data_IF_204327916511
#
_entry.id   IF_204327916511
#
_cell.length_a   1.000
_cell.length_b   1.000
_cell.length_c   1.000
_cell.angle_alpha   90.00
_cell.angle_beta   90.00
_cell.angle_gamma   90.00
#
_symmetry.space_group_name_H-M   'P 1'
#
loop_
_entity.id
_entity.type
_entity.pdbx_description
1 polymer ?
#
# COMPACT_ATOMS: atom_id res chain seq x y z
N UNK A 1 62.03 -31.94 -44.03
CA UNK A 1 61.71 -30.54 -44.12
C UNK A 1 60.98 -29.84 -44.03
N UNK A 2 60.68 -28.76 -43.80
CA UNK A 2 60.09 -27.94 -42.63
C UNK A 2 58.54 -27.37 -43.17
N UNK A 3 58.08 -27.19 -41.88
CA UNK A 3 58.11 -26.52 -40.80
C UNK A 3 56.37 -26.47 -40.03
N UNK A 4 56.66 -26.46 -38.76
CA UNK A 4 56.02 -26.03 -37.99
C UNK A 4 55.36 -24.62 -38.08
N UNK A 5 53.79 -24.74 -37.69
CA UNK A 5 53.03 -23.99 -37.48
C UNK A 5 52.24 -24.05 -36.10
N UNK A 6 52.47 -23.70 -34.99
CA UNK A 6 52.27 -23.92 -33.77
C UNK A 6 50.90 -22.71 -33.67
N UNK A 7 49.72 -23.23 -33.55
CA UNK A 7 48.70 -22.29 -32.98
C UNK A 7 48.49 -22.97 -32.07
N UNK A 8 48.25 -22.56 -30.89
CA UNK A 8 47.67 -22.13 -29.39
C UNK A 8 46.27 -21.72 -29.66
N UNK A 9 45.35 -22.88 -29.45
CA UNK A 9 44.16 -23.22 -29.30
C UNK A 9 43.94 -22.30 -27.97
N UNK A 10 43.50 -21.40 -27.80
CA UNK A 10 43.15 -20.66 -26.22
C UNK A 10 41.93 -21.70 -25.56
N UNK A 11 41.61 -21.49 -24.16
CA UNK A 11 40.40 -21.83 -23.94
C UNK A 11 39.37 -21.04 -23.79
N UNK A 12 38.29 -21.12 -24.84
CA UNK A 12 37.19 -20.58 -24.75
C UNK A 12 36.40 -20.61 -23.25
N UNK A 13 37.15 -19.42 -22.48
CA UNK A 13 35.76 -19.03 -20.95
C UNK A 13 34.56 -19.27 -21.98
N UNK A 14 33.57 -20.00 -21.23
CA UNK A 14 32.25 -19.95 -21.94
C UNK A 14 32.02 -18.76 -20.67
N UNK A 15 31.96 -17.53 -20.80
CA UNK A 15 31.35 -16.43 -19.50
C UNK A 15 29.79 -16.72 -19.60
N UNK A 16 29.63 -17.56 -18.57
CA UNK A 16 28.02 -17.81 -18.12
C UNK A 16 27.63 -16.03 -18.11
N UNK A 17 27.24 -15.28 -18.70
CA UNK A 17 26.12 -14.54 -18.22
C UNK A 17 25.19 -14.50 -17.36
N UNK A 18 25.54 -14.77 -16.42
CA UNK A 18 24.44 -15.07 -15.03
C UNK A 18 23.30 -13.92 -15.05
N UNK A 19 22.63 -14.50 -15.87
CA UNK A 19 20.93 -13.51 -15.52
C UNK A 19 20.99 -12.79 -14.24
N UNK A 20 21.58 -11.77 -14.20
CA UNK A 20 21.53 -10.90 -12.92
C UNK A 20 20.21 -11.14 -12.62
N UNK A 21 19.49 -11.79 -11.62
CA UNK A 21 18.12 -11.53 -10.92
C UNK A 21 17.55 -10.20 -11.02
N UNK A 22 16.56 -10.26 -11.13
CA UNK A 22 15.38 -9.09 -11.14
C UNK A 22 15.97 -8.01 -10.01
N UNK A 23 16.38 -7.15 -10.03
CA UNK A 23 16.43 -6.35 -8.62
C UNK A 23 15.40 -6.06 -7.66
N UNK A 24 14.82 -6.86 -7.03
CA UNK A 24 13.96 -5.97 -6.14
C UNK A 24 13.83 -4.51 -5.65
N UNK A 25 12.91 -4.12 -6.48
CA UNK A 25 12.53 -2.11 -6.64
C UNK A 25 13.15 -2.31 -4.55
N UNK A 26 13.86 -2.41 -4.49
CA UNK A 26 14.11 -1.42 -2.91
C UNK A 26 12.81 -0.01 -3.02
N UNK A 27 12.28 -0.12 -1.83
CA UNK A 27 11.20 0.73 -1.64
C UNK A 27 12.03 1.66 -1.67
N UNK A 28 12.63 3.12 -2.31
CA UNK A 28 13.31 4.28 -1.95
C UNK A 28 11.92 4.90 -1.38
N UNK A 29 11.94 5.14 -0.26
CA UNK A 29 11.65 5.98 0.88
C UNK A 29 12.31 7.17 0.37
N UNK A 30 11.48 7.87 -0.82
CA UNK A 30 11.89 9.29 -1.52
C UNK A 30 11.23 10.31 -0.03
N UNK A 31 12.08 11.09 0.29
CA UNK A 31 12.12 11.70 1.52
C UNK A 31 10.70 12.64 0.83
N UNK A 32 9.24 12.34 0.90
CA UNK A 32 8.11 13.19 0.68
C UNK A 32 7.98 14.42 1.80
N UNK A 33 8.27 15.87 0.99
CA UNK A 33 7.92 16.33 1.79
C UNK A 33 6.23 16.37 2.44
N UNK A 34 6.19 16.86 3.64
CA UNK A 34 4.65 16.15 4.49
C UNK A 34 4.26 17.89 4.35
N UNK A 35 3.31 17.95 3.30
CA UNK A 35 2.37 19.31 3.46
C UNK A 35 1.72 19.32 5.07
N UNK A 36 2.49 20.69 5.58
CA UNK A 36 1.81 20.78 6.96
C UNK A 36 0.58 21.41 6.78
N UNK A 37 -0.84 21.23 6.71
CA UNK A 37 -1.79 21.97 6.67
C UNK A 37 -2.34 22.11 7.95
N UNK A 38 -1.67 21.77 9.03
CA UNK A 38 -2.75 21.90 10.22
C UNK A 38 -1.10 21.71 11.36
N UNK A 39 -1.68 22.76 12.19
CA UNK A 39 -0.51 22.81 13.48
C UNK A 39 -1.11 21.87 14.24
N UNK A 40 -1.75 21.40 14.21
CA UNK A 40 -1.95 20.02 15.42
C UNK A 40 -1.21 18.74 14.68
N UNK A 41 -1.19 18.27 13.18
CA UNK A 41 -0.02 17.71 13.09
C UNK A 41 1.01 18.09 12.97
N UNK A 42 1.70 18.86 12.99
CA UNK A 42 2.72 19.21 13.34
C UNK A 42 3.44 19.06 14.63
N UNK A 43 2.21 19.04 15.58
CA UNK A 43 2.82 18.92 17.08
C UNK A 43 2.72 17.21 17.53
N UNK A 44 1.81 16.46 16.71
CA UNK A 44 2.07 15.20 16.51
C UNK A 44 3.10 14.48 15.68
N UNK A 45 3.63 15.03 15.04
CA UNK A 45 4.83 14.67 14.26
C UNK A 45 6.11 14.99 15.27
N UNK A 46 5.94 16.08 15.79
CA UNK A 46 6.89 16.15 17.13
C UNK A 46 7.03 15.53 17.87
N UNK A 47 6.09 15.01 18.48
CA UNK A 47 5.59 14.07 19.92
C UNK A 47 6.37 12.78 19.25
N UNK A 48 5.83 12.22 17.99
CA UNK A 48 6.36 11.18 17.25
C UNK A 48 7.39 10.75 17.49
N UNK A 49 8.04 11.95 16.94
CA UNK A 49 9.72 11.95 16.81
C UNK A 49 10.24 12.13 17.99
N UNK A 50 9.95 12.08 19.41
CA UNK A 50 11.21 12.03 20.17
C UNK A 50 10.75 10.50 20.97
N UNK A 51 9.79 9.45 20.38
CA UNK A 51 9.43 8.30 20.74
C UNK A 51 10.63 7.55 20.50
N UNK A 52 11.55 6.85 21.49
CA UNK A 52 12.81 5.63 20.63
C UNK A 52 12.33 4.64 19.97
N UNK A 53 13.14 4.25 19.47
CA UNK A 53 13.13 3.06 18.38
C UNK A 53 12.94 1.65 19.55
N UNK A 54 11.96 1.06 19.44
CA UNK A 54 12.46 -0.62 19.74
C UNK A 54 12.96 -1.63 19.43
N UNK A 55 14.15 -2.45 20.48
CA UNK A 55 14.68 -3.78 19.76
C UNK A 55 13.92 -4.63 19.55
N UNK A 56 14.42 -5.45 18.61
CA UNK A 56 13.75 -7.14 18.27
C UNK A 56 13.25 -7.43 19.60
N UNK A 57 14.42 -8.18 20.20
CA UNK A 57 13.90 -8.44 21.78
C UNK A 57 13.01 -7.84 22.77
N UNK A 58 13.29 -6.33 22.50
CA UNK A 58 12.24 -5.63 23.51
C UNK A 58 10.44 -5.67 22.51
N UNK A 59 10.70 -6.01 21.64
CA UNK A 59 9.25 -6.52 20.59
C UNK A 59 8.93 -7.78 20.95
N UNK A 60 9.55 -8.50 21.15
CA UNK A 60 9.35 -9.96 21.87
C UNK A 60 8.78 -10.12 23.23
N UNK A 61 9.30 -9.27 23.93
CA UNK A 61 9.02 -9.18 25.30
C UNK A 61 7.75 -8.51 25.23
N UNK A 62 7.14 -7.34 24.97
CA UNK A 62 5.58 -6.82 24.76
C UNK A 62 4.86 -7.22 24.23
N UNK A 63 5.31 -8.42 23.10
CA UNK A 63 4.09 -9.31 22.51
C UNK A 63 3.73 -10.27 23.28
N UNK A 64 4.65 -10.53 24.30
CA UNK A 64 4.05 -11.71 25.58
C UNK A 64 3.59 -11.00 26.71
N UNK A 65 3.85 -9.63 26.76
CA UNK A 65 3.43 -9.13 27.99
C UNK A 65 1.58 -8.29 27.29
N UNK A 66 1.38 -8.03 26.14
CA UNK A 66 0.19 -8.00 25.41
C UNK A 66 -0.39 -8.72 24.86
N UNK A 67 -0.34 -10.34 24.89
CA UNK A 67 -1.19 -11.76 25.04
C UNK A 67 -1.36 -11.88 26.86
N UNK A 68 -1.14 -11.50 27.67
CA UNK A 68 -1.47 -11.34 28.93
C UNK A 68 -2.01 -10.69 29.50
N UNK A 69 -2.49 -9.63 28.69
CA UNK A 69 -3.70 -8.30 28.44
C UNK A 69 -2.99 -7.14 29.19
N UNK A 70 -1.51 -6.89 29.25
CA UNK A 70 -1.01 -5.37 29.49
C UNK A 70 -0.91 -4.83 28.48
N UNK A 71 -1.71 -3.53 28.97
CA UNK A 71 -2.41 -2.38 28.41
C UNK A 71 -1.36 -1.18 27.78
N UNK A 72 -0.07 -1.06 29.04
CA UNK A 72 1.04 -0.45 29.25
C UNK A 72 2.00 -0.93 28.18
N UNK A 73 2.06 -1.99 28.08
CA UNK A 73 3.53 -2.89 26.70
C UNK A 73 2.18 -2.65 25.16
N UNK A 74 1.04 -2.41 25.18
CA UNK A 74 0.69 -2.14 24.00
C UNK A 74 0.86 -1.40 23.95
N UNK A 75 0.50 -0.02 24.63
CA UNK A 75 0.78 1.69 24.34
C UNK A 75 2.36 1.59 24.28
N UNK A 76 3.45 1.22 24.72
CA UNK A 76 4.54 1.38 24.39
C UNK A 76 5.38 1.03 22.93
N UNK A 77 4.02 -0.71 22.39
CA UNK A 77 4.94 -0.58 21.30
C UNK A 77 4.31 0.10 19.84
N UNK A 78 3.00 0.38 20.29
CA UNK A 78 2.14 1.20 19.29
C UNK A 78 2.84 2.20 19.43
N UNK A 79 3.55 3.69 20.33
CA UNK A 79 4.17 4.53 20.32
C UNK A 79 5.22 4.58 19.29
N UNK A 80 5.94 3.76 19.31
CA UNK A 80 7.12 2.92 19.28
C UNK A 80 7.24 3.17 17.21
N UNK A 81 5.88 2.76 16.43
CA UNK A 81 5.59 2.30 15.61
C UNK A 81 4.96 3.69 15.26
N UNK A 82 4.86 4.35 15.49
CA UNK A 82 3.78 5.57 15.32
C UNK A 82 4.33 5.99 13.74
N UNK A 83 5.87 6.28 13.63
CA UNK A 83 6.66 6.59 12.66
C UNK A 83 6.17 6.05 11.22
N UNK A 84 6.17 4.76 11.82
CA UNK A 84 6.29 3.87 10.26
C UNK A 84 4.65 3.80 9.52
N UNK A 85 3.52 4.35 11.05
CA UNK A 85 1.82 4.52 9.82
C UNK A 85 2.47 5.84 9.56
N UNK A 86 2.65 6.67 9.86
CA UNK A 86 2.89 8.26 8.80
C UNK A 86 3.12 7.74 7.50
N UNK A 87 4.49 6.77 7.48
CA UNK A 87 5.04 6.29 6.06
C UNK A 87 4.61 6.04 5.36
N UNK A 88 3.35 4.85 5.87
CA UNK A 88 2.56 4.25 5.24
C UNK A 88 1.43 5.19 4.59
N UNK A 89 0.57 6.00 5.91
CA UNK A 89 -0.41 6.85 5.27
C UNK A 89 -0.03 8.03 4.02
N UNK A 90 1.30 8.17 3.88
CA UNK A 90 1.59 9.25 2.79
C UNK A 90 1.80 8.43 1.17
N UNK A 91 1.41 7.26 1.58
CA UNK A 91 1.88 6.75 0.20
C UNK A 91 -0.14 7.04 -0.58
N UNK A 92 -0.48 7.05 0.72
CA UNK A 92 -2.74 7.18 0.15
C UNK A 92 -2.82 8.41 0.21
N UNK A 93 -1.93 9.15 0.19
CA UNK A 93 -2.84 10.71 0.11
C UNK A 93 -3.44 11.01 -1.35
N UNK A 94 -4.01 12.16 -1.35
CA UNK A 94 -5.26 12.69 -2.62
C UNK A 94 -6.20 11.69 -3.10
N UNK A 95 -6.63 10.67 -2.21
CA UNK A 95 -7.56 9.57 -2.57
C UNK A 95 -8.97 9.89 -1.91
N UNK A 96 -9.02 11.58 -1.49
CA UNK A 96 -10.10 11.57 -0.89
C UNK A 96 -10.72 11.58 0.79
N UNK A 97 -8.60 11.66 1.26
CA UNK A 97 -9.50 11.83 2.97
C UNK A 97 -8.25 12.64 3.14
N UNK A 98 -8.13 13.30 4.08
CA UNK A 98 -6.58 14.14 4.51
C UNK A 98 -5.76 13.07 5.33
N UNK A 99 -4.79 13.62 5.28
CA UNK A 99 -3.31 13.43 5.95
C UNK A 99 -3.88 12.28 7.06
N UNK A 100 -4.19 13.24 8.29
CA UNK A 100 -4.71 13.43 9.56
C UNK A 100 -5.66 12.39 9.97
N UNK A 101 -6.89 12.10 8.80
CA UNK A 101 -7.50 10.81 8.69
C UNK A 101 -7.29 9.82 8.31
N UNK A 102 -6.33 9.50 7.41
CA UNK A 102 -5.31 8.70 7.23
C UNK A 102 -4.11 7.74 8.67
N UNK A 103 -3.84 8.79 8.89
CA UNK A 103 -2.64 8.53 9.96
C UNK A 103 -3.63 7.74 11.09
N UNK A 104 -5.03 8.10 11.31
CA UNK A 104 -6.00 7.76 12.88
C UNK A 104 -6.53 6.62 12.44
N UNK A 105 -6.69 6.10 11.08
CA UNK A 105 -6.85 4.74 10.57
C UNK A 105 -6.18 4.19 10.72
N UNK A 106 -5.03 4.26 10.46
CA UNK A 106 -3.98 3.24 10.25
C UNK A 106 -3.05 3.03 11.73
N UNK A 107 -3.73 4.33 12.76
CA UNK A 107 -3.17 4.07 14.01
C UNK A 107 -4.09 2.67 14.45
N UNK A 108 -5.16 3.03 13.94
CA UNK A 108 -6.63 2.08 14.67
C UNK A 108 -5.93 0.24 13.81
N UNK A 109 -5.28 0.47 12.78
CA UNK A 109 -5.08 -0.84 12.26
C UNK A 109 -3.12 -1.42 12.81
N UNK A 110 -3.05 -0.62 13.19
CA UNK A 110 -1.60 -0.54 14.31
C UNK A 110 -2.04 -1.68 15.33
N UNK A 111 -3.08 -1.34 16.44
CA UNK A 111 -3.34 -1.23 17.61
C UNK A 111 -3.94 -2.76 16.86
N UNK A 112 -4.75 -3.19 16.28
CA UNK A 112 -5.33 -4.58 15.73
C UNK A 112 -4.56 -5.20 15.57
N UNK A 113 -3.37 -4.96 14.65
CA UNK A 113 -2.21 -5.98 14.31
C UNK A 113 -1.02 -6.35 15.84
N UNK A 114 -1.17 -5.17 16.94
CA UNK A 114 -0.33 -5.30 18.05
C UNK A 114 -1.10 -6.37 18.91
N UNK A 115 -2.52 -6.48 18.85
CA UNK A 115 -3.10 -7.33 19.78
C UNK A 115 -3.13 -8.83 19.26
N UNK A 116 -2.85 -9.34 17.86
CA UNK A 116 -3.26 -10.52 17.01
C UNK A 116 -1.59 -10.54 16.56
N UNK A 117 -0.28 -9.91 16.93
CA UNK A 117 0.76 -10.58 16.95
C UNK A 117 1.05 -11.71 17.59
N UNK A 118 1.78 -12.32 17.16
CA UNK A 118 2.46 -13.47 17.39
C UNK A 118 4.02 -13.42 17.00
N UNK A 119 4.46 -13.68 18.29
CA UNK A 119 6.10 -13.66 18.33
C UNK A 119 6.78 -14.58 18.48
N UNK A 120 6.07 -16.07 18.05
CA UNK A 120 6.41 -17.01 17.43
C UNK A 120 7.45 -18.06 16.70
N UNK A 121 6.67 -16.69 15.32
CA UNK A 121 6.92 -16.86 14.16
C UNK A 121 8.28 -16.39 13.83
N UNK A 122 8.88 -15.63 14.68
CA UNK A 122 10.46 -15.24 14.41
C UNK A 122 10.53 -14.27 13.61
N UNK A 123 9.50 -13.53 12.95
CA UNK A 123 9.25 -12.28 12.28
C UNK A 123 9.22 -10.90 12.68
N UNK A 124 9.53 -9.70 12.30
CA UNK A 124 9.85 -8.35 13.47
C UNK A 124 7.98 -7.79 12.93
N UNK A 125 7.30 -7.64 13.76
CA UNK A 125 6.38 -7.11 13.89
C UNK A 125 5.36 -6.15 13.14
N UNK A 126 6.64 -4.95 12.78
CA UNK A 126 6.64 -3.85 11.59
C UNK A 126 6.08 -4.82 10.25
N UNK A 127 6.78 -5.91 9.92
CA UNK A 127 6.70 -6.76 8.84
C UNK A 127 4.73 -7.49 8.97
N UNK A 128 4.45 -7.68 9.84
CA UNK A 128 3.25 -7.95 10.11
C UNK A 128 2.00 -6.53 9.95
N UNK A 129 2.36 -5.81 10.89
CA UNK A 129 1.29 -4.47 10.75
C UNK A 129 0.69 -4.10 9.91
N UNK A 130 1.83 -3.50 8.84
CA UNK A 130 2.10 -3.37 7.49
C UNK A 130 0.65 -3.61 7.02
N UNK A 131 0.21 -4.96 6.63
CA UNK A 131 -0.85 -5.93 6.57
C UNK A 131 -2.13 -4.75 7.03
N UNK A 132 -1.60 -5.15 8.44
CA UNK A 132 -3.56 -4.51 8.84
C UNK A 132 -3.37 -2.56 8.52
N UNK A 133 -2.48 -1.95 8.93
CA UNK A 133 -2.06 -1.03 8.46
C UNK A 133 -3.12 -0.06 7.00
N UNK A 134 -2.49 -1.14 5.81
CA UNK A 134 -2.55 -0.91 4.71
C UNK A 134 -4.30 -1.58 4.76
N UNK A 135 -5.09 -2.50 5.24
CA UNK A 135 -5.94 -3.07 4.70
C UNK A 135 -6.88 -1.52 5.92
N UNK A 136 -6.62 -1.46 6.88
CA UNK A 136 -7.33 -0.34 8.22
C UNK A 136 -7.28 1.33 7.05
N UNK A 137 -6.57 1.46 6.33
CA UNK A 137 -6.62 2.99 5.78
C UNK A 137 -6.98 2.71 4.16
N UNK A 138 -6.88 1.73 3.89
CA UNK A 138 -8.15 1.08 2.45
C UNK A 138 -9.79 1.16 2.62
N UNK A 139 -9.79 0.29 3.86
CA UNK A 139 -11.25 0.38 4.06
C UNK A 139 -11.68 1.49 4.39
N UNK A 140 -11.01 2.84 5.14
CA UNK A 140 -11.82 4.01 5.39
C UNK A 140 -11.49 4.81 4.51
N UNK A 141 -10.54 4.68 3.28
CA UNK A 141 -10.75 5.31 1.69
C UNK A 141 -12.47 4.95 1.30
N UNK A 142 -12.33 3.67 1.19
CA UNK A 142 -13.49 2.99 0.81
C UNK A 142 -14.96 3.39 1.00
N UNK A 143 -14.97 3.80 2.59
CA UNK A 143 -16.38 4.41 3.39
C UNK A 143 -16.47 5.64 3.53
N UNK A 144 -14.98 6.27 3.50
CA UNK A 144 -15.29 7.82 3.63
C UNK A 144 -14.36 8.47 2.61
N UNK A 145 -14.21 8.25 1.32
CA UNK A 145 -13.73 8.94 0.55
C UNK A 145 -14.50 9.80 -0.24
N UNK A 146 -16.09 9.38 -0.17
CA UNK A 146 -16.74 9.74 -1.29
C UNK A 146 -18.09 10.43 -0.33
N UNK A 147 -18.94 11.85 -0.77
CA UNK A 147 -19.73 12.38 0.25
C UNK A 147 -21.14 11.27 -0.18
N UNK A 148 -21.27 10.55 -1.07
CA UNK A 148 -22.15 9.35 -0.89
C UNK A 148 -21.40 8.43 -0.71
N UNK A 149 -21.78 7.47 0.04
CA UNK A 149 -20.93 6.11 0.79
C UNK A 149 -21.63 5.05 -0.46
N UNK A 150 -20.94 4.32 -0.60
CA UNK A 150 -21.19 3.12 -1.20
C UNK A 150 -20.74 1.63 -0.62
N UNK A 151 -21.38 1.23 -0.92
CA UNK A 151 -21.16 -0.24 -0.61
C UNK A 151 -20.16 -0.77 -0.63
N UNK A 152 -19.22 -1.52 0.77
CA UNK A 152 -17.86 -2.28 -0.11
C UNK A 152 -17.67 -3.30 -1.62
N UNK A 153 -18.78 -3.74 -1.56
CA UNK A 153 -18.81 -4.85 -2.93
C UNK A 153 -18.99 -4.09 -3.36
N UNK A 154 -19.89 -3.02 -3.82
CA UNK A 154 -19.59 -1.81 -5.34
C UNK A 154 -18.57 -1.34 -5.25
N UNK A 155 -17.41 -0.81 -4.28
CA UNK A 155 -15.94 -0.17 -4.65
C UNK A 155 -15.22 -1.19 -5.05
N UNK A 156 -15.69 -2.67 -4.42
CA UNK A 156 -14.86 -3.59 -5.35
C UNK A 156 -15.26 -4.11 -6.31
N UNK A 157 -16.06 -4.30 -7.03
CA UNK A 157 -16.89 -4.12 -8.56
C UNK A 157 -16.09 -2.95 -9.20
N UNK A 158 -16.45 -1.71 -8.70
CA UNK A 158 -16.34 -0.82 -9.62
C UNK A 158 -14.11 -0.63 -9.92
N UNK A 159 -13.22 -1.08 -8.84
CA UNK A 159 -12.01 -1.11 -8.83
C UNK A 159 -11.61 -2.31 -9.70
N UNK A 160 -12.44 -3.40 -9.92
CA UNK A 160 -12.44 -4.66 -11.04
C UNK A 160 -12.58 -3.84 -12.44
N UNK A 161 -13.55 -3.39 -12.51
CA UNK A 161 -13.50 -2.66 -13.35
C UNK A 161 -13.25 -1.68 -14.22
N UNK A 162 -12.22 -0.36 -13.37
CA UNK A 162 -11.37 0.12 -13.90
C UNK A 162 -10.09 -0.35 -14.23
N UNK A 163 -9.46 -1.33 -13.38
CA UNK A 163 -8.50 -2.34 -14.14
C UNK A 163 -8.98 -3.37 -15.01
N UNK A 164 -10.03 -3.64 -15.53
CA UNK A 164 -10.19 -4.04 -16.97
C UNK A 164 -10.24 -3.10 -18.09
N UNK A 165 -10.53 -1.98 -17.90
CA UNK A 165 -10.77 -1.14 -18.51
C UNK A 165 -9.44 -0.32 -18.89
N UNK A 166 -8.64 -0.17 -18.10
CA UNK A 166 -7.06 0.24 -18.38
C UNK A 166 -6.25 -0.52 -19.06
N UNK A 167 -6.83 -1.87 -19.01
CA UNK A 167 -6.57 -3.29 -19.89
C UNK A 167 -6.31 -3.09 -21.09
N UNK A 168 -7.89 -2.90 -21.12
CA UNK A 168 -8.52 -3.34 -22.36
C UNK A 168 -7.65 -2.25 -23.40
N UNK A 169 -7.67 -1.01 -22.96
CA UNK A 169 -7.71 0.27 -23.46
C UNK A 169 -6.05 0.52 -24.06
N UNK A 170 -5.28 -1.00 -22.91
CA UNK A 170 -3.72 -1.04 -23.74
C UNK A 170 -3.64 -1.93 -24.62
N UNK A 171 -4.43 -3.01 -24.62
CA UNK A 171 -4.74 -3.74 -25.94
C UNK A 171 -5.10 -3.11 -27.41
N UNK A 172 -6.25 -2.39 -27.21
CA UNK A 172 -7.00 -1.87 -27.74
C UNK A 172 -6.76 -0.54 -28.38
N UNK A 173 -5.85 0.20 -27.98
CA UNK A 173 -5.06 1.20 -27.99
C UNK A 173 -6.74 2.11 -28.39
N UNK A 174 -8.20 2.12 -27.68
CA UNK A 174 -8.46 2.69 -27.86
C UNK A 174 -9.72 2.49 -26.53
N UNK A 175 -10.62 3.39 -26.59
CA UNK A 175 -11.87 3.56 -24.80
C UNK A 175 -12.60 1.70 -25.20
N UNK A 176 -12.84 0.65 -24.52
CA UNK A 176 -13.52 -0.19 -24.38
C UNK A 176 -14.57 -0.17 -24.75
N UNK A 177 -15.38 -0.78 -25.27
CA UNK A 177 -16.88 -1.03 -25.36
C UNK A 177 -17.90 -1.80 -23.84
N UNK A 178 -18.67 -1.50 -23.82
CA UNK A 178 -19.24 -1.62 -22.57
C UNK A 178 -19.69 -3.68 -22.02
N UNK A 179 -19.77 -4.26 -23.71
CA UNK A 179 -19.92 -5.42 -23.91
C UNK A 179 -18.41 -6.52 -23.62
N UNK A 180 -17.33 -5.72 -24.39
CA UNK A 180 -16.07 -6.38 -23.99
C UNK A 180 -15.66 -6.03 -22.47
N UNK A 181 -15.88 -5.14 -22.06
CA UNK A 181 -15.75 -4.66 -20.10
C UNK A 181 -16.79 -5.88 -19.73
N UNK A 182 -17.89 -6.37 -20.06
CA UNK A 182 -18.75 -7.18 -19.88
C UNK A 182 -18.03 -8.54 -19.76
N UNK A 183 -17.78 -8.86 -20.99
CA UNK A 183 -17.25 -10.18 -21.84
C UNK A 183 -15.81 -10.87 -20.90
N UNK A 184 -14.82 -9.44 -20.73
CA UNK A 184 -13.65 -9.33 -19.70
C UNK A 184 -13.97 -10.09 -18.17
N UNK A 185 -15.13 -9.61 -17.89
CA UNK A 185 -15.17 -9.85 -16.37
C UNK A 185 -16.57 -10.76 -16.08
N UNK A 186 -16.77 -11.24 -17.37
CA UNK A 186 -17.71 -12.23 -16.73
C UNK A 186 -19.17 -12.20 -15.93
N UNK A 187 -19.77 -10.47 -16.33
CA UNK A 187 -20.52 -9.82 -15.78
C UNK A 187 -21.80 -9.68 -16.54
N UNK A 188 -23.00 -9.29 -16.56
CA UNK A 188 -23.73 -8.81 -17.92
C UNK A 188 -24.00 -7.82 -17.68
N UNK A 189 -23.97 -7.36 -18.75
CA UNK A 189 -23.77 -6.04 -19.32
C UNK A 189 -24.91 -4.40 -18.69
N UNK A 190 -26.10 -5.24 -18.07
CA UNK A 190 -26.68 -4.24 -17.02
C UNK A 190 -25.61 -3.81 -15.73
N UNK A 191 -25.34 -4.53 -15.15
CA UNK A 191 -24.52 -4.54 -14.19
C UNK A 191 -23.39 -3.70 -14.55
N UNK A 192 -22.55 -3.67 -15.32
CA UNK A 192 -21.56 -2.49 -15.95
C UNK A 192 -22.11 -1.02 -16.07
N UNK A 193 -23.05 -1.21 -17.22
CA UNK A 193 -23.62 -0.24 -17.14
C UNK A 193 -24.33 0.98 -16.05
N UNK A 194 -24.62 -0.16 -15.26
CA UNK A 194 -24.92 0.71 -13.15
C UNK A 194 -23.51 0.74 -12.90
N UNK A 195 -22.57 0.15 -12.94
CA UNK A 195 -21.35 0.55 -12.65
C UNK A 195 -20.58 1.80 -12.71
N UNK A 196 -20.67 1.86 -14.45
CA UNK A 196 -19.87 2.90 -14.64
C UNK A 196 -20.87 3.96 -14.51
N UNK A 197 -21.77 4.34 -14.08
CA UNK A 197 -22.89 5.23 -14.34
C UNK A 197 -22.52 5.70 -12.22
N UNK A 198 -21.87 5.23 -11.57
CA UNK A 198 -21.94 4.74 -9.91
C UNK A 198 -20.66 5.41 -10.30
N UNK A 199 -19.60 5.16 -11.00
CA UNK A 199 -18.25 5.80 -10.83
C UNK A 199 -17.83 7.18 -10.78
N UNK A 200 -19.06 7.89 -11.31
CA UNK A 200 -18.57 9.64 -11.37
C UNK A 200 -18.47 9.71 -10.10
N UNK A 201 -17.75 10.63 -10.30
CA UNK A 201 -17.10 11.59 -9.34
C UNK A 201 -18.45 13.09 -8.67
N UNK A 202 -19.14 13.30 -7.79
CA UNK A 202 -19.65 14.61 -7.40
C UNK A 202 -19.23 15.49 -8.15
N UNK A 203 -19.84 16.90 -8.71
CA UNK A 203 -19.07 18.05 -9.06
C UNK A 203 -20.02 19.02 -8.27
N UNK A 204 -19.35 20.15 -7.60
CA UNK A 204 -19.79 21.24 -7.89
C UNK A 204 -20.59 21.60 -8.11
N UNK A 205 -21.82 22.51 -7.34
CA UNK A 205 -22.73 23.15 -8.53
C UNK A 205 -22.18 24.99 -8.67
N UNK A 206 -21.20 24.95 -8.15
CA UNK A 206 -20.60 26.57 -7.82
C UNK A 206 -19.28 26.79 -8.08
N UNK A 207 -19.38 25.66 -8.95
CA UNK A 207 -18.14 25.72 -9.79
C UNK A 207 -18.28 26.01 -11.10
N UNK A 208 -17.05 26.95 -11.17
CA UNK A 208 -16.96 28.21 -12.48
C UNK A 208 -17.19 26.93 -13.88
N UNK A 209 -17.71 27.49 -14.31
CA UNK A 209 -18.23 27.00 -16.05
C UNK A 209 -16.59 26.98 -16.87
N UNK A 210 -15.73 26.36 -16.98
CA UNK A 210 -14.26 26.55 -18.17
C UNK A 210 -15.09 26.12 -19.77
#
# INVERSE_FOLDING_TARGET
MPSIFSGRLGPDVLTIKTCSLLGMRQLKITKSITNRESRSLDKYLQEIGKEDLITAEEEVELARRIKQGDQIALEKLTRANLRFVVSVAKQYQNQGLSLPDLINEGNLGLIKAAQRFDETRGFKFISYAVWWIRQSILQAIAEHSRIVRLPLNQVGSLNKLNKAFSKLEQEYEREPTEEELAQQLDLAEDKVKDSIQISGRHISMDAPLV
#
